data_IF_014876929221
#
_entry.id   IF_014876929221
#
_cell.length_a   1.000
_cell.length_b   1.000
_cell.length_c   1.000
_cell.angle_alpha   90.00
_cell.angle_beta   90.00
_cell.angle_gamma   90.00
#
_symmetry.space_group_name_H-M   'P 1'
#
loop_
_entity.id
_entity.type
_entity.pdbx_description
1 polymer ?
#
# COMPACT_ATOMS: atom_id res chain seq x y z
N UNK A 1 -5.39 3.41 -14.87
CA UNK A 1 -5.09 3.78 -13.73
C UNK A 1 -3.71 4.60 -13.39
N UNK A 2 -3.30 5.45 -14.37
CA UNK A 2 -1.98 6.33 -14.23
C UNK A 2 -1.44 6.29 -12.83
N UNK A 3 -0.42 5.69 -12.90
CA UNK A 3 0.47 5.59 -11.15
C UNK A 3 1.00 6.60 -10.69
N UNK A 4 0.43 6.84 -9.44
CA UNK A 4 0.99 8.32 -8.84
C UNK A 4 3.10 8.44 -8.63
N UNK A 5 3.45 8.90 -9.14
CA UNK A 5 4.84 8.76 -9.11
C UNK A 5 5.60 8.88 -7.34
N UNK A 6 6.52 8.88 -7.10
CA UNK A 6 6.99 9.57 -5.65
C UNK A 6 6.79 10.89 -5.40
N UNK A 7 7.09 11.79 -6.44
CA UNK A 7 7.06 13.51 -6.02
C UNK A 7 5.55 13.71 -6.32
N UNK A 8 4.46 12.69 -6.63
CA UNK A 8 3.02 13.54 -7.11
C UNK A 8 2.54 12.96 -5.17
N UNK A 9 2.71 11.68 -4.91
CA UNK A 9 2.54 11.27 -3.33
C UNK A 9 3.05 11.93 -2.56
N UNK A 10 4.03 12.80 -2.53
CA UNK A 10 5.01 13.80 -1.61
C UNK A 10 4.38 14.87 -1.89
N UNK A 11 3.84 15.72 -3.12
CA UNK A 11 3.43 16.97 -3.03
C UNK A 11 1.68 16.62 -2.72
N UNK A 12 1.45 15.73 -2.67
CA UNK A 12 0.05 15.23 -2.32
C UNK A 12 0.08 14.97 -0.80
N UNK A 13 0.47 15.03 -0.17
CA UNK A 13 0.59 15.21 1.58
C UNK A 13 1.22 16.22 1.74
N UNK A 14 1.98 17.07 0.97
CA UNK A 14 2.47 18.64 2.13
C UNK A 14 0.98 19.15 1.67
N UNK A 15 0.12 19.00 0.32
CA UNK A 15 -0.84 19.92 -0.14
C UNK A 15 -2.16 19.20 1.48
N UNK A 16 -2.08 18.17 1.85
CA UNK A 16 -2.99 17.72 2.74
C UNK A 16 -2.79 18.48 3.88
N UNK A 17 -1.02 19.04 4.50
CA UNK A 17 -0.93 19.38 5.59
C UNK A 17 -0.99 20.75 5.57
N UNK A 18 -1.42 21.63 4.56
CA UNK A 18 -1.54 22.69 4.07
C UNK A 18 -3.26 22.79 4.67
N UNK A 19 -4.01 22.09 4.88
CA UNK A 19 -5.26 22.17 4.60
C UNK A 19 -6.06 21.57 3.50
N UNK A 20 -5.45 21.31 2.55
CA UNK A 20 -6.19 20.90 1.39
C UNK A 20 -7.45 19.45 1.72
N UNK A 21 -8.46 19.17 1.18
CA UNK A 21 -9.25 18.36 1.63
C UNK A 21 -8.93 17.18 0.74
N UNK A 22 -9.03 16.00 1.43
CA UNK A 22 -9.15 14.31 0.37
C UNK A 22 -9.70 14.42 -0.60
N UNK A 23 -10.89 15.08 -0.93
CA UNK A 23 -11.64 15.26 -2.23
C UNK A 23 -11.25 15.94 -3.12
N UNK A 24 -10.75 16.89 -3.02
CA UNK A 24 -10.00 18.03 -3.57
C UNK A 24 -8.76 17.57 -4.04
N UNK A 25 -8.14 16.86 -3.24
CA UNK A 25 -6.82 16.03 -4.04
C UNK A 25 -7.00 14.74 -4.94
N UNK A 26 -8.51 14.12 -4.62
CA UNK A 26 -8.82 13.06 -5.64
C UNK A 26 -9.07 13.73 -6.77
N UNK A 27 -9.69 14.60 -6.59
CA UNK A 27 -10.19 15.18 -7.76
C UNK A 27 -8.92 15.64 -8.92
N UNK A 28 -8.05 16.45 -8.23
CA UNK A 28 -6.89 17.01 -8.94
C UNK A 28 -5.49 16.15 -9.26
N UNK A 29 -5.54 15.18 -8.57
CA UNK A 29 -4.48 14.02 -9.64
C UNK A 29 -5.44 13.01 -10.20
N UNK A 30 -6.73 12.92 -10.30
CA UNK A 30 -7.56 12.10 -10.85
C UNK A 30 -7.62 10.32 -10.29
N UNK A 31 -7.46 10.28 -8.77
CA UNK A 31 -7.37 9.32 -7.97
C UNK A 31 -8.64 8.84 -6.85
N UNK A 32 -8.43 8.01 -6.69
CA UNK A 32 -9.33 7.46 -6.10
C UNK A 32 -9.43 8.17 -4.27
N UNK A 33 -10.27 8.74 -3.30
CA UNK A 33 -10.52 9.29 -2.05
C UNK A 33 -9.74 7.86 -1.01
N UNK A 34 -9.92 6.89 -1.37
CA UNK A 34 -9.43 6.01 -0.57
C UNK A 34 -7.44 5.29 -1.04
N UNK A 35 -7.67 5.78 -1.67
CA UNK A 35 -6.03 5.78 -2.00
C UNK A 35 -5.35 6.98 -1.57
N UNK A 36 -5.94 8.04 -1.47
CA UNK A 36 -5.61 9.36 -0.87
C UNK A 36 -5.30 9.21 0.57
N UNK A 37 -6.20 8.53 0.99
CA UNK A 37 -6.53 8.42 2.90
C UNK A 37 -5.55 7.60 3.07
N UNK A 38 -5.08 6.30 2.31
CA UNK A 38 -3.97 5.01 2.71
C UNK A 38 -2.87 5.73 2.49
N UNK A 39 -2.51 6.86 1.55
CA UNK A 39 -1.28 7.20 1.43
C UNK A 39 -0.90 8.16 2.32
N UNK A 40 -1.69 9.25 3.10
CA UNK A 40 -1.66 10.10 4.16
C UNK A 40 -1.07 9.22 5.00
N UNK A 41 -1.81 8.00 5.33
CA UNK A 41 -1.72 7.46 6.82
C UNK A 41 -0.44 6.51 6.78
N UNK A 42 0.06 6.35 5.40
CA UNK A 42 1.34 5.53 5.25
C UNK A 42 2.62 6.62 5.71
N UNK A 43 2.62 8.00 5.10
CA UNK A 43 3.47 8.90 5.40
C UNK A 43 3.33 9.45 6.36
N UNK A 44 2.05 9.40 7.46
CA UNK A 44 1.81 9.91 8.90
C UNK A 44 2.17 8.78 9.98
N UNK A 45 2.57 7.39 9.33
CA UNK A 45 3.55 6.75 10.18
C UNK A 45 4.76 6.54 10.18
N UNK A 46 4.99 6.07 8.40
CA UNK A 46 6.38 5.70 8.35
C UNK A 46 7.74 7.53 8.50
N UNK A 47 7.02 8.37 7.99
CA UNK A 47 7.52 9.90 7.36
C UNK A 47 7.29 9.60 5.84
N UNK A 48 8.12 9.98 4.91
CA UNK A 48 8.66 10.68 3.74
C UNK A 48 9.82 9.87 3.41
N UNK A 49 10.41 9.09 4.05
CA UNK A 49 11.13 7.71 4.21
C UNK A 49 11.16 6.85 3.26
N UNK A 50 9.44 6.27 2.95
CA UNK A 50 8.80 5.82 2.77
C UNK A 50 8.69 5.62 1.14
N UNK A 51 8.57 6.52 1.07
CA UNK A 51 8.57 7.46 -0.56
C UNK A 51 10.47 7.08 -1.40
N UNK A 52 11.04 7.31 -0.49
CA UNK A 52 12.22 7.61 -1.16
C UNK A 52 12.76 5.43 -1.27
N UNK A 53 13.17 5.53 -2.93
CA UNK A 53 13.83 4.16 -3.32
C UNK A 53 14.80 3.69 -2.80
N UNK A 54 14.53 2.90 -1.51
CA UNK A 54 15.41 1.60 -1.74
C UNK A 54 15.55 0.79 -2.55
N UNK A 55 16.72 0.34 -3.57
CA UNK A 55 17.37 0.00 -4.75
C UNK A 55 16.80 -1.40 -3.92
N UNK A 56 16.21 -2.18 -4.39
CA UNK A 56 15.97 -3.37 -4.37
C UNK A 56 15.29 -3.98 -2.36
N UNK A 57 13.98 -3.10 -2.01
CA UNK A 57 12.95 -4.35 -1.55
C UNK A 57 12.65 -5.26 -2.45
N UNK A 58 13.21 -5.86 -2.65
CA UNK A 58 13.09 -7.60 -3.35
C UNK A 58 12.01 -8.67 -2.74
N UNK A 59 10.74 -8.24 -2.87
CA UNK A 59 10.14 -9.05 -2.23
C UNK A 59 9.41 -10.53 -2.36
N UNK A 60 11.01 -11.05 -1.75
CA UNK A 60 11.14 -12.34 -1.72
C UNK A 60 9.62 -13.38 -1.26
N UNK A 61 9.30 -14.32 -2.28
CA UNK A 61 8.17 -15.37 -2.52
C UNK A 61 8.06 -15.45 -0.96
N UNK A 62 9.27 -15.74 0.11
CA UNK A 62 8.80 -15.95 1.59
C UNK A 62 8.01 -14.66 2.14
N UNK A 63 8.77 -13.75 2.11
CA UNK A 63 7.84 -11.84 2.80
C UNK A 63 6.72 -11.86 2.01
N UNK A 64 6.49 -12.39 1.43
CA UNK A 64 5.02 -12.55 0.49
C UNK A 64 4.08 -12.99 1.21
N UNK A 65 4.46 -14.80 1.61
CA UNK A 65 4.02 -15.37 2.20
C UNK A 65 3.51 -15.22 3.81
N UNK A 66 4.98 -14.81 4.29
CA UNK A 66 4.85 -14.49 5.62
C UNK A 66 3.70 -13.18 5.75
N UNK A 67 3.77 -12.42 4.82
CA UNK A 67 2.78 -11.39 4.91
C UNK A 67 1.23 -11.63 4.67
N UNK A 68 0.93 -12.67 3.88
CA UNK A 68 -0.52 -13.24 3.61
C UNK A 68 -1.28 -14.39 4.52
N UNK A 69 0.02 -14.73 5.25
CA UNK A 69 -0.26 -15.89 6.82
C UNK A 69 -0.71 -14.70 7.20
N UNK A 70 0.40 -13.73 8.03
CA UNK A 70 -0.50 -12.93 8.34
C UNK A 70 -1.91 -12.36 9.09
N UNK A 71 -1.74 -11.86 7.78
CA UNK A 71 -3.02 -11.68 7.42
C UNK A 71 -4.43 -12.56 8.04
N UNK A 72 -3.53 -13.65 6.96
CA UNK A 72 -5.20 -14.53 7.39
C UNK A 72 -5.29 -15.04 8.83
N UNK A 73 -4.22 -15.72 9.39
CA UNK A 73 -3.87 -16.34 10.82
C UNK A 73 -4.69 -14.77 12.10
N UNK A 74 -3.84 -13.89 11.44
CA UNK A 74 -4.35 -12.79 12.81
C UNK A 74 -4.95 -12.22 12.56
N UNK A 75 -6.19 -12.41 11.35
CA UNK A 75 -7.15 -11.82 10.87
C UNK A 75 -7.28 -10.21 11.21
N UNK A 76 -5.55 -9.81 10.90
CA UNK A 76 -5.45 -8.47 10.48
C UNK A 76 -6.14 -7.50 9.36
N UNK A 77 -6.17 -6.54 9.19
CA UNK A 77 -6.80 -5.56 8.02
C UNK A 77 -5.82 -5.55 6.86
N UNK A 78 -5.94 -5.78 5.36
CA UNK A 78 -4.79 -6.18 4.60
C UNK A 78 -4.49 -4.39 4.85
N UNK A 79 -4.68 -3.65 4.35
CA UNK A 79 -4.78 -2.19 4.56
C UNK A 79 -3.03 -1.77 5.91
N UNK A 80 -3.56 -2.52 7.28
CA UNK A 80 -2.77 -2.04 8.32
C UNK A 80 -1.85 -2.66 7.93
N UNK A 81 -1.79 -4.08 7.95
CA UNK A 81 -0.42 -5.08 7.57
C UNK A 81 -0.06 -4.17 6.71
N UNK A 82 -0.32 -4.01 5.23
CA UNK A 82 0.45 -3.31 4.21
C UNK A 82 0.92 -1.95 4.94
N UNK A 83 0.84 -1.01 5.77
CA UNK A 83 1.16 0.05 6.18
C UNK A 83 2.55 -0.80 6.97
N UNK A 84 2.22 -1.26 7.91
CA UNK A 84 2.94 -2.33 8.65
C UNK A 84 4.22 -2.55 7.67
N UNK A 85 4.35 -3.44 6.76
CA UNK A 85 4.93 -3.82 5.61
C UNK A 85 5.79 -2.49 5.01
N UNK A 86 5.12 -1.18 5.04
CA UNK A 86 5.78 -0.11 3.97
C UNK A 86 5.53 -0.21 2.66
N UNK A 87 4.32 -0.67 2.58
CA UNK A 87 3.58 -1.24 1.04
C UNK A 87 3.36 0.14 0.43
N UNK A 88 3.47 0.29 -0.78
CA UNK A 88 3.03 2.20 -1.50
C UNK A 88 1.81 1.63 -2.11
N UNK A 89 1.21 0.11 -2.41
CA UNK A 89 0.38 -0.70 -3.14
C UNK A 89 -0.22 -1.88 -2.55
N UNK A 90 -1.58 -1.85 -2.11
CA UNK A 90 -2.38 -2.89 -1.62
C UNK A 90 -2.45 -4.05 -2.51
N UNK A 91 -3.14 -3.31 -3.78
CA UNK A 91 -3.16 -4.23 -4.70
C UNK A 91 -2.46 -5.51 -5.03
N UNK A 92 -1.25 -5.66 -4.96
CA UNK A 92 -0.42 -6.55 -5.24
C UNK A 92 -0.18 -8.03 -3.77
N UNK A 93 -0.84 -7.39 -2.49
CA UNK A 93 -1.11 -8.21 -1.17
C UNK A 93 -2.71 -8.65 -1.66
N UNK A 94 -3.47 -7.95 -1.98
CA UNK A 94 -4.81 -8.09 -2.53
C UNK A 94 -5.17 -9.52 -3.36
N UNK A 95 -4.23 -9.27 -4.69
CA UNK A 95 -3.95 -10.22 -5.28
C UNK A 95 -3.14 -11.45 -5.10
N UNK A 96 -2.41 -11.55 -4.50
CA UNK A 96 -2.00 -12.55 -3.75
C UNK A 96 -3.08 -13.05 -2.47
N UNK A 97 -3.37 -12.41 -1.95
CA UNK A 97 -4.09 -13.18 -0.69
C UNK A 97 -5.46 -13.82 -1.77
N UNK A 98 -5.62 -13.54 -2.70
CA UNK A 98 -7.05 -13.61 -3.54
C UNK A 98 -6.45 -15.05 -4.14
N UNK A 99 -5.30 -14.92 -4.77
CA UNK A 99 -4.79 -16.60 -4.89
C UNK A 99 -4.85 -17.48 -4.09
N UNK A 100 -3.78 -16.96 -2.99
CA UNK A 100 -4.05 -17.80 -2.05
C UNK A 100 -5.39 -18.57 -1.56
N UNK A 101 -6.23 -17.85 -1.30
CA UNK A 101 -7.61 -18.09 -1.17
C UNK A 101 -8.28 -19.11 -2.42
N UNK A 102 -7.99 -18.88 -3.82
CA UNK A 102 -8.27 -19.79 -4.79
C UNK A 102 -8.06 -20.80 -4.56
N UNK A 103 -6.75 -21.33 -4.09
CA UNK A 103 -5.76 -22.34 -3.90
C UNK A 103 -6.10 -23.14 -2.84
N UNK A 104 -6.67 -23.14 -2.10
CA UNK A 104 -7.57 -23.53 -0.25
C UNK A 104 -6.75 -23.13 0.15
N UNK A 105 -5.72 -22.09 0.50
CA UNK A 105 -4.79 -22.16 1.67
C UNK A 105 -3.41 -22.36 1.11
N UNK A 106 -3.18 -23.09 -0.04
CA UNK A 106 -2.28 -23.44 -0.41
C UNK A 106 -1.42 -22.65 -1.17
N UNK A 107 0.11 -22.59 -0.32
CA UNK A 107 1.09 -21.66 -1.67
C UNK A 107 1.68 -22.59 -2.77
N UNK A 108 1.06 -21.92 -4.31
CA UNK A 108 1.61 -22.84 -4.96
C UNK A 108 2.91 -21.79 -5.63
N UNK A 109 4.18 -22.32 -5.62
CA UNK A 109 4.92 -21.33 -5.94
C UNK A 109 5.08 -21.97 -7.73
N UNK A 110 4.91 -21.18 -8.68
CA UNK A 110 5.02 -21.38 -9.53
C UNK A 110 5.89 -20.33 -10.72
#
# INVERSE_FOLDING_TARGET
>A
MSKLTNDQRLEIYHKRKQGMTISDLAKLYNVNKHTIEYLIRLLDRHGEDVLRKRKNRYYSPELKLKIINRVSMEHRSINETAIEYRLLNTETLYNGMKSYKENGYTVVEK
#
